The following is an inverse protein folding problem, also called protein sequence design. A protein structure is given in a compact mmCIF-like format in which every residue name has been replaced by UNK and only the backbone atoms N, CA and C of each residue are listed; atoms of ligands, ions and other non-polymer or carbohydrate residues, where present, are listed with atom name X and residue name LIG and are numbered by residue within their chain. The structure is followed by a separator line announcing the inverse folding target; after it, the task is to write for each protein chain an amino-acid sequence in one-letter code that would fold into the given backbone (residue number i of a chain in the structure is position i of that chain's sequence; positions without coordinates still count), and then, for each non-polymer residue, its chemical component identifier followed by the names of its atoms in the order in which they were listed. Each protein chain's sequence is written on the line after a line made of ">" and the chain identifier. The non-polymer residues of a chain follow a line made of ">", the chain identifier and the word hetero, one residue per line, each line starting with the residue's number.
data_IF_045056252282
#
_entry.id   IF_045056252282
#
_cell.length_a   1.000
_cell.length_b   1.000
_cell.length_c   1.000
_cell.angle_alpha   90.00
_cell.angle_beta   90.00
_cell.angle_gamma   90.00
#
_symmetry.space_group_name_H-M   'P 1'
#
loop_
_entity.id
_entity.type
_entity.pdbx_description
1 polymer ?
#
# COMPACT_ATOMS: atom_id res chain seq x y z
N UNK A 1 -1.88 6.33 14.14
CA UNK A 1 -2.31 7.10 14.49
C UNK A 1 -2.85 8.00 13.25
N UNK A 2 -3.67 8.40 13.29
CA UNK A 2 -5.00 8.92 12.91
C UNK A 2 -5.00 10.22 12.59
N UNK A 3 -4.58 10.72 11.60
CA UNK A 3 -4.67 12.34 11.22
C UNK A 3 -6.44 12.63 10.56
N UNK A 4 -6.58 13.35 11.29
CA UNK A 4 -8.21 13.58 10.63
C UNK A 4 -8.42 14.58 9.29
N UNK A 5 -8.71 14.09 7.80
CA UNK A 5 -8.35 14.50 6.73
C UNK A 5 -10.10 15.53 6.93
N UNK A 6 -10.58 16.11 7.97
CA UNK A 6 -11.42 17.07 7.44
C UNK A 6 -10.99 18.59 6.59
N UNK A 7 -9.86 18.75 6.32
CA UNK A 7 -9.75 19.86 4.93
C UNK A 7 -10.06 19.65 3.55
N UNK A 8 -11.48 20.49 3.38
CA UNK A 8 -12.27 20.39 2.37
C UNK A 8 -11.78 21.06 0.98
N UNK A 9 -10.16 21.32 1.41
CA UNK A 9 -9.61 22.14 0.11
C UNK A 9 -8.90 21.04 -0.59
N UNK A 10 -8.76 19.48 -0.34
CA UNK A 10 -7.67 18.51 -0.96
C UNK A 10 -8.84 17.41 -1.95
N UNK A 11 -9.59 18.18 -2.32
CA UNK A 11 -10.96 17.45 -3.67
C UNK A 11 -10.57 17.16 -4.71
N UNK A 12 -8.91 16.91 -5.03
CA UNK A 12 -8.73 16.72 -6.78
C UNK A 12 -7.04 15.94 -6.70
N UNK A 13 -7.24 15.33 -6.27
CA UNK A 13 -6.31 13.88 -6.66
C UNK A 13 -6.54 12.85 -6.19
N UNK A 14 -7.50 11.45 -6.55
CA UNK A 14 -7.56 10.28 -6.21
C UNK A 14 -6.19 9.93 -6.13
N UNK A 15 -5.89 9.95 -4.76
CA UNK A 15 -5.09 9.17 -4.16
C UNK A 15 -5.27 7.89 -3.88
N UNK A 16 -4.59 6.73 -4.84
CA UNK A 16 -4.83 5.35 -4.32
C UNK A 16 -4.01 4.83 -3.55
N UNK A 17 -4.11 5.29 -2.11
CA UNK A 17 -3.20 4.14 -1.01
C UNK A 17 -3.53 2.84 -0.98
N UNK A 18 -2.64 2.02 -1.24
CA UNK A 18 -2.69 0.78 -0.28
C UNK A 18 -2.12 0.26 0.93
N UNK A 19 -2.73 0.47 1.58
CA UNK A 19 -2.80 -0.33 3.16
C UNK A 19 -2.26 0.71 4.42
N UNK A 20 -2.95 0.73 5.74
CA UNK A 20 -2.43 0.05 6.82
C UNK A 20 -3.30 0.46 7.76
N UNK A 21 -4.07 -0.89 8.49
CA UNK A 21 -4.77 -1.42 9.59
C UNK A 21 -3.91 -1.45 10.54
N UNK A 22 -3.29 -0.47 10.88
CA UNK A 22 -2.55 -0.44 12.58
C UNK A 22 -3.47 -1.43 13.65
N UNK A 23 -3.68 -2.56 13.59
CA UNK A 23 -2.99 -3.75 14.75
C UNK A 23 -3.82 -5.04 14.52
N UNK A 24 -4.24 -5.30 13.54
CA UNK A 24 -4.86 -7.25 13.26
C UNK A 24 -3.88 -7.80 12.25
N UNK A 25 -3.35 -8.47 13.04
CA UNK A 25 -2.43 -9.49 12.88
C UNK A 25 -2.94 -10.27 11.73
N UNK A 26 -3.15 -9.73 10.46
CA UNK A 26 -3.63 -10.42 9.69
C UNK A 26 -2.62 -11.33 8.29
N UNK A 27 -2.23 -11.99 8.92
CA UNK A 27 -1.15 -13.37 8.73
C UNK A 27 -2.64 -14.38 8.68
N UNK A 28 -3.00 -14.40 7.50
CA UNK A 28 -4.07 -14.98 6.64
C UNK A 28 -5.34 -14.87 7.05
N UNK A 29 -5.75 -13.93 6.91
CA UNK A 29 -7.12 -13.24 7.24
C UNK A 29 -8.03 -14.28 6.46
N UNK A 30 -8.73 -15.25 7.05
CA UNK A 30 -9.26 -16.31 6.41
C UNK A 30 -10.78 -16.02 6.10
N UNK A 31 -11.20 -14.69 6.04
CA UNK A 31 -12.26 -13.93 5.42
C UNK A 31 -12.54 -13.60 4.02
N UNK A 32 -13.54 -14.01 4.14
CA UNK A 32 -14.61 -13.65 2.46
C UNK A 32 -13.89 -11.80 1.93
N UNK A 33 -13.67 -11.73 0.75
CA UNK A 33 -13.81 -10.56 0.01
C UNK A 33 -14.62 -9.37 0.95
N UNK A 34 -15.76 -9.72 0.77
CA UNK A 34 -16.77 -9.14 1.84
C UNK A 34 -17.07 -8.67 3.36
N UNK A 35 -16.18 -9.78 3.74
CA UNK A 35 -15.93 -9.19 5.70
C UNK A 35 -14.69 -8.80 5.62
N UNK A 36 -13.83 -8.50 4.22
CA UNK A 36 -12.60 -8.06 4.56
C UNK A 36 -12.77 -6.35 4.03
N UNK A 37 -13.62 -6.05 3.54
CA UNK A 37 -14.14 -4.66 3.44
C UNK A 37 -14.88 -4.48 4.44
N UNK A 38 -15.42 -4.75 4.80
CA UNK A 38 -16.61 -4.66 5.77
C UNK A 38 -15.80 -4.16 6.77
N UNK A 39 -14.69 -4.70 7.57
CA UNK A 39 -13.43 -5.12 8.58
C UNK A 39 -13.11 -3.47 8.06
N UNK A 40 -12.39 -3.64 7.08
CA UNK A 40 -11.87 -2.29 6.97
C UNK A 40 -12.48 -1.18 7.10
N UNK A 41 -13.71 -0.68 6.15
CA UNK A 41 -14.75 0.61 6.29
C UNK A 41 -14.77 0.58 8.36
N UNK A 42 -14.88 -0.59 8.73
CA UNK A 42 -15.92 -0.29 10.38
C UNK A 42 -14.29 0.24 11.08
N UNK A 43 -12.70 0.14 10.49
CA UNK A 43 -11.69 1.08 10.82
C UNK A 43 -11.57 2.18 10.75
N UNK A 44 -12.22 3.00 9.58
CA UNK A 44 -12.17 4.29 8.92
C UNK A 44 -11.53 3.76 7.35
N UNK A 45 -11.24 3.32 6.94
CA UNK A 45 -10.79 3.02 5.57
C UNK A 45 -11.13 3.71 5.00
N UNK A 46 -10.72 4.96 4.02
CA UNK A 46 -11.74 5.81 3.38
C UNK A 46 -10.60 5.54 1.38
N UNK A 47 -9.98 4.81 1.30
CA UNK A 47 -9.47 4.04 0.23
C UNK A 47 -9.84 2.80 -0.38
N UNK A 48 -9.48 2.99 -1.47
CA UNK A 48 -10.39 1.66 -1.98
C UNK A 48 -9.06 0.30 -1.68
N UNK A 49 -10.45 -0.54 -1.30
CA UNK A 49 -9.82 -1.75 -1.15
C UNK A 49 -9.94 -3.09 -2.22
N UNK A 50 -9.39 -3.61 -2.61
CA UNK A 50 -8.95 -4.52 -3.83
C UNK A 50 -9.23 -6.06 -3.15
N UNK A 51 -10.10 -7.08 -4.18
CA UNK A 51 -10.27 -8.49 -3.63
C UNK A 51 -9.01 -9.09 -3.27
N UNK A 52 -8.69 -10.05 -3.26
CA UNK A 52 -7.74 -10.54 -2.38
C UNK A 52 -7.18 -11.36 -4.08
N UNK A 53 -6.20 -11.34 -3.82
CA UNK A 53 -4.74 -11.70 -4.96
C UNK A 53 -3.70 -12.21 -4.46
N UNK A 54 -3.34 -13.13 -5.41
CA UNK A 54 -1.55 -13.96 -4.90
C UNK A 54 -0.58 -13.01 -5.13
N UNK A 55 0.08 -12.37 -4.70
CA UNK A 55 1.25 -11.82 -4.51
C UNK A 55 3.00 -11.87 -4.70
N UNK A 56 2.69 -13.47 -4.49
CA UNK A 56 3.90 -14.20 -4.68
C UNK A 56 3.37 -15.53 -5.72
N UNK A 57 4.55 -16.05 -6.01
CA UNK A 57 3.89 -17.33 -6.51
C UNK A 57 3.50 -17.41 -8.35
N UNK A 58 2.99 -18.52 -8.83
CA UNK A 58 3.07 -18.73 -9.94
C UNK A 58 1.65 -17.88 -10.33
N UNK A 59 0.71 -17.20 -9.48
CA UNK A 59 -0.34 -16.93 -9.78
C UNK A 59 -0.46 -15.64 -9.37
N UNK A 60 1.13 -14.98 -9.39
CA UNK A 60 1.29 -13.52 -9.20
C UNK A 60 0.56 -12.34 -10.15
N UNK A 61 -0.02 -11.54 -8.87
CA UNK A 61 -0.86 -10.31 -10.62
C UNK A 61 0.14 -9.93 -11.07
N UNK A 62 0.11 -9.48 -12.32
CA UNK A 62 0.46 -8.54 -13.11
C UNK A 62 1.37 -7.64 -12.49
N UNK A 63 0.92 -7.08 -11.67
CA UNK A 63 1.39 -5.48 -10.99
C UNK A 63 1.69 -5.76 -10.19
N UNK A 64 1.73 -6.96 -9.05
CA UNK A 64 3.13 -7.32 -7.92
C UNK A 64 4.46 -8.24 -8.82
N UNK A 65 3.91 -8.40 -10.03
CA UNK A 65 5.39 -8.96 -10.89
C UNK A 65 6.34 -8.19 -11.59
N UNK A 66 5.60 -6.85 -11.87
CA UNK A 66 5.82 -5.86 -12.41
C UNK A 66 7.30 -5.11 -11.39
N UNK A 67 6.24 -4.54 -10.01
CA UNK A 67 6.47 -3.63 -8.67
C UNK A 67 7.99 -4.48 -8.34
N UNK A 68 7.77 -5.89 -8.22
CA UNK A 68 8.92 -6.77 -7.53
C UNK A 68 10.32 -6.82 -8.26
N UNK A 69 9.82 -6.84 -9.27
CA UNK A 69 10.68 -6.87 -10.63
C UNK A 69 11.60 -5.20 -10.34
N UNK A 70 10.69 -4.19 -10.41
CA UNK A 70 11.43 -3.20 -10.40
C UNK A 70 12.30 -2.32 -9.16
N UNK A 71 11.53 -2.87 -8.12
CA UNK A 71 11.79 -2.44 -6.97
C UNK A 71 12.50 -3.73 -6.07
N UNK A 72 13.10 -4.27 -5.98
CA UNK A 72 13.62 -5.35 -5.57
C UNK A 72 14.01 -4.90 -3.99
N UNK A 73 13.54 -6.23 -3.02
CA UNK A 73 13.92 -6.05 -2.08
C UNK A 73 15.79 -6.12 -1.29
N UNK A 74 15.45 -6.48 -0.48
CA UNK A 74 17.03 -6.62 0.50
C UNK A 74 17.92 -8.04 -0.20
N UNK A 75 19.22 -8.40 -0.93
CA UNK A 75 19.48 -8.70 -1.62
C UNK A 75 19.37 -9.26 -2.80
N UNK A 76 18.12 -7.64 -3.44
CA UNK A 76 17.95 -8.56 -5.30
C UNK A 76 16.56 -9.34 -4.61
N UNK A 77 16.00 -9.72 -3.53
CA UNK A 77 14.91 -10.63 -3.72
C UNK A 77 13.33 -9.65 -4.00
N UNK A 78 13.13 -10.52 -5.24
CA UNK A 78 11.69 -10.44 -5.85
C UNK A 78 10.39 -10.78 -4.91
N UNK A 79 10.74 -11.58 -3.82
CA UNK A 79 9.95 -11.81 -2.54
C UNK A 79 9.19 -11.11 -1.68
N UNK A 80 8.05 -10.47 -1.77
CA UNK A 80 7.41 -9.86 -0.44
C UNK A 80 7.24 -11.08 0.38
N UNK A 81 8.23 -10.56 1.33
CA UNK A 81 8.11 -11.62 2.44
C UNK A 81 7.16 -11.85 3.31
N UNK A 82 6.18 -10.63 3.41
CA UNK A 82 5.62 -10.04 4.92
C UNK A 82 4.53 -9.30 3.81
N UNK A 83 3.34 -9.07 5.09
CA UNK A 83 2.32 -8.30 4.66
C UNK A 83 3.04 -6.99 4.82
N UNK A 84 2.01 -5.52 4.59
CA UNK A 84 2.28 -4.62 4.83
C UNK A 84 3.76 -4.42 4.09
N UNK A 85 4.15 -4.74 3.39
CA UNK A 85 5.31 -4.03 2.17
C UNK A 85 4.11 -3.19 1.18
N UNK A 86 4.89 -1.83 0.99
CA UNK A 86 4.84 -0.52 0.34
C UNK A 86 5.23 -0.47 -1.30
N UNK A 87 4.71 -0.05 -1.99
CA UNK A 87 5.61 0.34 -3.20
C UNK A 87 5.25 2.08 -3.26
N UNK A 88 5.57 2.73 -3.25
CA UNK A 88 5.23 4.14 -4.17
C UNK A 88 5.80 4.27 -5.31
N UNK A 89 4.76 4.57 -6.17
CA UNK A 89 4.57 4.86 -7.69
C UNK A 89 4.28 6.41 -7.82
N UNK A 90 5.33 6.71 -8.70
CA UNK A 90 4.96 8.01 -9.04
C UNK A 90 4.17 8.51 -10.11
N UNK A 91 3.51 9.94 -10.48
CA UNK A 91 2.13 10.40 -11.36
C UNK A 91 2.69 9.75 -12.85
N UNK A 92 3.59 9.42 -13.26
CA UNK A 92 3.47 8.62 -14.31
C UNK A 92 3.32 6.77 -14.37
N UNK A 93 3.56 6.44 -13.04
CA UNK A 93 3.01 5.22 -12.89
C UNK A 93 4.55 4.42 -12.93
N UNK A 94 5.51 4.82 -13.01
CA UNK A 94 7.23 4.57 -12.53
C UNK A 94 7.50 4.07 -11.23
N UNK A 95 7.52 2.71 -10.86
CA UNK A 95 7.94 2.45 -9.30
C UNK A 95 8.83 3.17 -8.74
N UNK A 96 8.74 4.00 -8.23
CA UNK A 96 9.91 4.96 -7.50
C UNK A 96 10.51 4.21 -6.18
N UNK A 97 9.94 3.74 -5.11
CA UNK A 97 10.72 2.62 -3.62
C UNK A 97 10.02 1.87 -3.31
N UNK A 98 10.38 0.70 -2.74
CA UNK A 98 10.06 0.13 -1.81
C UNK A 98 10.10 -0.10 -0.56
N UNK A 99 9.30 -0.52 0.03
CA UNK A 99 9.09 0.36 1.91
C UNK A 99 8.93 -1.13 2.38
N UNK A 100 9.49 -1.50 3.57
CA UNK A 100 9.63 -2.81 4.59
C UNK A 100 8.33 -2.39 5.17
N UNK A 101 7.72 -4.04 5.75
CA UNK A 101 6.55 -3.80 6.55
C UNK A 101 6.28 -2.91 8.17
N UNK A 102 7.81 -2.63 8.64
CA UNK A 102 8.39 -1.69 9.99
C UNK A 102 8.75 -0.32 9.28
N UNK A 103 8.56 -0.20 8.10
CA UNK A 103 8.32 1.55 7.68
C UNK A 103 7.34 1.92 8.28
N UNK A 104 6.74 2.68 9.47
CA UNK A 104 6.34 3.68 9.67
C UNK A 104 5.76 4.46 8.47
N UNK A 105 4.42 4.94 8.31
CA UNK A 105 3.76 5.23 7.02
C UNK A 105 4.62 6.86 7.32
N UNK A 106 4.30 7.65 8.58
CA UNK A 106 5.04 8.92 8.77
C UNK A 106 6.27 9.09 7.86
N UNK A 107 7.20 8.07 7.63
CA UNK A 107 8.46 7.85 7.15
C UNK A 107 8.50 8.29 5.29
N UNK A 108 7.22 7.98 5.09
CA UNK A 108 6.78 7.90 3.43
C UNK A 108 6.91 9.39 3.23
N UNK A 109 6.02 10.45 3.94
CA UNK A 109 5.83 11.86 3.72
C UNK A 109 6.72 12.44 2.82
N UNK A 110 8.25 12.52 3.31
CA UNK A 110 9.38 13.04 2.57
C UNK A 110 9.43 12.52 1.13
N UNK A 111 8.85 11.32 1.29
CA UNK A 111 9.08 10.84 -0.54
C UNK A 111 8.17 11.26 -1.34
N UNK A 112 7.12 10.80 -0.33
CA UNK A 112 5.42 11.28 -1.27
C UNK A 112 5.53 12.94 -1.67
N UNK A 113 5.59 14.19 -0.60
CA UNK A 113 5.88 15.77 -0.70
C UNK A 113 7.33 15.77 -2.21
N UNK A 114 8.34 15.25 -2.24
CA UNK A 114 9.42 15.32 -3.15
C UNK A 114 8.82 14.77 -4.28
N UNK A 115 7.88 14.03 -4.89
CA UNK A 115 7.02 13.59 -5.77
C UNK A 115 5.96 14.58 -6.27
N UNK A 116 5.36 14.97 -5.59
CA UNK A 116 4.58 15.84 -5.16
C UNK A 116 4.71 17.35 -6.22
N UNK A 117 6.32 17.67 -6.29
CA UNK A 117 6.63 18.84 -6.14
C UNK A 117 6.37 20.04 -5.28
N UNK A 118 6.28 19.32 -3.90
CA UNK A 118 6.13 20.27 -2.12
C UNK A 118 6.94 20.08 -1.79
N UNK A 119 7.74 20.99 -0.80
CA UNK A 119 9.05 21.23 -0.32
C UNK A 119 8.71 21.45 0.73
#
# INVERSE_FOLDING_TARGET
>A
MLLDDTDPSLNSTTLNWLNSIDDIELKGYPGTNEEILAFAQDFGATFPIFEKADVNGPRTQPVFAYLKKSLPGTFGTQVIKWNFTKFLVDRDGQPYKRFGPQTAPIKLLGDIYKLLGEE
#
